data_IF_586292411338
#
_entry.id   IF_586292411338
#
_cell.length_a   1.000
_cell.length_b   1.000
_cell.length_c   1.000
_cell.angle_alpha   90.00
_cell.angle_beta   90.00
_cell.angle_gamma   90.00
#
_symmetry.space_group_name_H-M   'P 1'
#
loop_
_entity.id
_entity.type
_entity.pdbx_description
1 polymer ?
#
# COMPACT_ATOMS: atom_id res chain seq x y z
N UNK A 1 -55.52 -37.02 -26.59
CA UNK A 1 -54.10 -37.11 -25.50
C UNK A 1 -52.80 -36.94 -26.13
N UNK A 2 -52.74 -37.16 -27.51
CA UNK A 2 -50.99 -36.89 -27.62
C UNK A 2 -51.18 -35.60 -27.91
N UNK A 3 -51.69 -34.47 -28.23
CA UNK A 3 -51.93 -33.08 -28.55
C UNK A 3 -50.81 -32.45 -26.91
N UNK A 4 -51.20 -33.27 -26.05
CA UNK A 4 -51.17 -32.20 -24.57
C UNK A 4 -49.81 -32.60 -24.07
N UNK A 5 -49.33 -33.76 -24.63
CA UNK A 5 -48.00 -34.55 -24.38
C UNK A 5 -46.98 -33.85 -25.25
N UNK A 6 -47.13 -33.32 -25.96
CA UNK A 6 -46.13 -32.38 -27.64
C UNK A 6 -45.99 -31.00 -26.61
N UNK A 7 -47.54 -30.22 -26.07
CA UNK A 7 -47.16 -29.08 -25.64
C UNK A 7 -46.20 -28.80 -24.23
N UNK A 8 -46.12 -29.70 -23.52
CA UNK A 8 -45.60 -30.52 -21.89
C UNK A 8 -44.02 -30.20 -22.21
N UNK A 9 -43.82 -31.17 -23.67
CA UNK A 9 -42.19 -30.62 -23.52
C UNK A 9 -41.76 -29.52 -24.45
N UNK A 10 -42.83 -29.23 -25.12
CA UNK A 10 -42.40 -28.13 -25.62
C UNK A 10 -42.03 -26.91 -24.31
N UNK A 11 -42.71 -26.99 -23.63
CA UNK A 11 -42.63 -26.01 -22.66
C UNK A 11 -41.88 -26.24 -21.58
N UNK A 12 -41.64 -27.34 -21.52
CA UNK A 12 -40.15 -28.03 -20.62
C UNK A 12 -39.08 -27.64 -21.14
N UNK A 13 -39.00 -27.89 -22.60
CA UNK A 13 -37.72 -27.53 -23.45
C UNK A 13 -37.80 -25.65 -23.30
N UNK A 14 -38.28 -24.96 -23.37
CA UNK A 14 -38.35 -23.56 -22.98
C UNK A 14 -38.17 -22.73 -21.76
N UNK A 15 -38.24 -23.51 -20.75
CA UNK A 15 -38.17 -23.56 -19.49
C UNK A 15 -36.79 -23.86 -19.48
N UNK A 16 -36.04 -25.25 -20.01
CA UNK A 16 -34.78 -25.12 -19.51
C UNK A 16 -33.57 -24.33 -20.33
N UNK A 17 -34.19 -23.97 -21.67
CA UNK A 17 -33.36 -22.88 -22.27
C UNK A 17 -32.78 -21.47 -21.60
N UNK A 18 -34.05 -21.01 -20.97
CA UNK A 18 -34.33 -19.95 -20.14
C UNK A 18 -33.60 -19.94 -18.68
N UNK A 19 -33.58 -21.48 -18.14
CA UNK A 19 -32.47 -21.64 -17.00
C UNK A 19 -31.45 -21.64 -17.12
N UNK A 20 -30.99 -21.85 -17.96
CA UNK A 20 -29.44 -22.13 -19.05
C UNK A 20 -29.24 -20.38 -19.20
N UNK A 21 -30.08 -20.15 -19.60
CA UNK A 21 -29.33 -18.32 -20.20
C UNK A 21 -29.46 -18.15 -18.99
N UNK A 22 -30.22 -17.87 -17.96
CA UNK A 22 -30.07 -17.30 -16.79
C UNK A 22 -29.24 -17.79 -16.01
N UNK A 23 -28.79 -19.05 -15.35
CA UNK A 23 -27.29 -19.65 -15.67
C UNK A 23 -26.09 -19.11 -15.87
N UNK A 24 -26.37 -18.98 -17.02
CA UNK A 24 -24.98 -18.34 -17.67
C UNK A 24 -24.56 -17.01 -17.40
N UNK A 25 -25.81 -16.46 -17.33
CA UNK A 25 -25.50 -14.90 -17.04
C UNK A 25 -25.35 -14.52 -15.77
N UNK A 26 -25.89 -15.56 -14.70
CA UNK A 26 -25.55 -15.55 -13.51
C UNK A 26 -23.95 -15.27 -12.97
N UNK A 27 -23.37 -17.53 -13.57
CA UNK A 27 -22.18 -17.38 -13.58
C UNK A 27 -21.09 -16.34 -14.29
N UNK A 28 -21.73 -15.15 -15.25
CA UNK A 28 -20.78 -14.30 -15.96
C UNK A 28 -20.94 -13.48 -15.00
N UNK A 29 -21.90 -12.71 -14.36
CA UNK A 29 -21.83 -12.25 -13.43
C UNK A 29 -20.95 -12.38 -12.22
N UNK A 30 -20.74 -13.66 -11.96
CA UNK A 30 -20.30 -14.42 -10.44
C UNK A 30 -18.82 -14.33 -11.32
N UNK A 31 -18.36 -14.32 -12.23
CA UNK A 31 -16.85 -14.22 -12.33
C UNK A 31 -16.27 -12.74 -12.26
N UNK A 32 -17.43 -11.85 -13.13
CA UNK A 32 -16.89 -10.62 -13.25
C UNK A 32 -16.53 -10.54 -11.53
N UNK A 33 -17.81 -10.23 -10.45
CA UNK A 33 -17.41 -10.10 -9.06
C UNK A 33 -15.94 -10.74 -8.47
N UNK A 34 -15.77 -11.81 -8.70
CA UNK A 34 -14.67 -12.66 -8.53
C UNK A 34 -13.21 -11.84 -8.82
N UNK A 35 -13.54 -11.72 -10.14
CA UNK A 35 -12.16 -11.20 -11.18
C UNK A 35 -11.97 -9.54 -10.57
N UNK A 36 -12.89 -8.99 -9.84
CA UNK A 36 -12.74 -7.48 -9.35
C UNK A 36 -12.45 -7.64 -7.92
N UNK A 37 -12.88 -8.59 -7.09
CA UNK A 37 -12.58 -9.11 -6.01
C UNK A 37 -11.03 -9.55 -5.93
N UNK A 38 -10.47 -10.45 -6.57
CA UNK A 38 -9.01 -10.50 -6.90
C UNK A 38 -8.06 -9.34 -7.48
N UNK A 39 -9.03 -8.64 -8.78
CA UNK A 39 -7.99 -7.48 -8.78
C UNK A 39 -7.71 -6.37 -7.38
N UNK A 40 -8.78 -6.86 -6.36
CA UNK A 40 -8.51 -5.16 -5.67
C UNK A 40 -7.38 -5.94 -4.14
N UNK A 41 -7.71 -7.72 -4.36
CA UNK A 41 -6.94 -8.33 -2.94
C UNK A 41 -5.08 -8.01 -3.99
N UNK A 42 -4.98 -8.63 -5.10
CA UNK A 42 -3.87 -8.11 -6.11
C UNK A 42 -2.94 -6.77 -5.59
N UNK A 43 -4.23 -5.64 -5.65
CA UNK A 43 -3.52 -4.17 -5.96
C UNK A 43 -3.53 -3.57 -4.26
N UNK A 44 -3.50 -4.27 -3.32
CA UNK A 44 -4.42 -4.07 -2.11
C UNK A 44 -2.59 -4.90 -1.68
N UNK A 45 -2.07 -6.19 -2.21
CA UNK A 45 -1.07 -6.49 -1.70
C UNK A 45 0.16 -5.68 -2.43
N UNK A 46 0.15 -5.04 -3.95
CA UNK A 46 1.07 -4.65 -4.28
C UNK A 46 1.17 -3.07 -3.49
N UNK A 47 0.35 -2.54 -3.22
CA UNK A 47 0.65 -1.32 -2.39
C UNK A 47 0.98 -1.66 -0.97
N UNK A 48 0.75 -3.10 -0.78
CA UNK A 48 1.35 -3.25 0.82
C UNK A 48 2.88 -3.83 0.36
N UNK A 49 2.93 -3.92 -0.53
CA UNK A 49 4.36 -4.64 -1.11
C UNK A 49 5.01 -3.43 -2.09
N UNK A 50 5.03 -2.38 -2.00
CA UNK A 50 5.95 -0.93 -2.51
C UNK A 50 6.27 0.04 -1.44
N UNK A 51 7.30 -0.23 -0.15
CA UNK A 51 7.60 0.15 1.03
C UNK A 51 8.41 1.59 0.55
N UNK A 52 8.99 1.66 -0.34
CA UNK A 52 9.46 2.63 -0.94
C UNK A 52 8.49 4.20 -1.46
N UNK A 53 7.46 3.43 -2.38
CA UNK A 53 6.02 4.57 -2.64
C UNK A 53 5.33 5.15 -1.61
N UNK A 54 4.83 4.13 -0.50
CA UNK A 54 4.19 4.56 0.34
C UNK A 54 5.11 5.51 2.09
N UNK A 55 6.58 5.56 1.74
CA UNK A 55 7.91 6.37 2.59
C UNK A 55 7.70 7.52 1.63
N UNK A 56 7.62 7.78 0.24
CA UNK A 56 7.37 8.78 -0.32
C UNK A 56 5.73 9.55 -0.23
N UNK A 57 4.97 8.97 -0.09
CA UNK A 57 3.74 9.47 0.54
C UNK A 57 3.34 9.73 1.90
N UNK A 58 3.86 9.57 2.80
CA UNK A 58 4.19 9.54 3.97
C UNK A 58 5.19 10.67 4.01
N UNK A 59 6.31 11.08 3.65
CA UNK A 59 7.36 11.99 3.24
C UNK A 59 6.47 13.37 2.77
N UNK A 60 6.03 13.03 1.50
CA UNK A 60 5.26 14.47 0.99
C UNK A 60 4.05 14.98 2.15
N UNK A 61 3.62 14.09 2.55
CA UNK A 61 2.22 14.68 3.37
C UNK A 61 2.43 15.17 4.82
N UNK A 62 4.07 15.18 4.96
CA UNK A 62 4.62 15.52 6.19
C UNK A 62 5.93 17.15 5.73
N UNK A 63 5.62 17.69 4.44
CA UNK A 63 6.19 18.45 4.39
C UNK A 63 7.50 18.31 3.58
N UNK A 64 8.21 16.86 3.26
CA UNK A 64 9.22 16.17 2.89
C UNK A 64 9.74 16.07 1.85
N UNK A 65 10.67 16.20 1.13
CA UNK A 65 11.05 15.09 -0.44
C UNK A 65 11.82 14.50 0.02
N UNK A 66 11.46 13.33 -0.44
CA UNK A 66 12.03 11.90 -1.13
C UNK A 66 12.78 11.92 -1.90
N UNK A 67 14.64 11.76 -1.67
CA UNK A 67 15.44 11.82 -2.82
C UNK A 67 15.61 10.31 -3.19
N UNK A 68 15.44 9.68 -2.46
CA UNK A 68 15.96 8.36 -2.51
C UNK A 68 15.60 7.18 -1.32
N UNK A 69 14.81 5.95 -2.15
CA UNK A 69 14.56 4.99 -0.49
C UNK A 69 15.64 3.69 -1.23
N UNK A 70 15.74 3.19 -0.78
CA UNK A 70 16.57 1.26 -0.84
C UNK A 70 15.70 0.71 0.46
N UNK A 71 15.42 -0.31 0.36
CA UNK A 71 15.44 -1.73 0.81
C UNK A 71 16.38 -2.59 1.06
N UNK A 72 16.83 -2.77 2.07
CA UNK A 72 17.93 -3.10 3.35
C UNK A 72 17.31 -4.56 4.14
N UNK A 73 18.43 -4.91 5.07
CA UNK A 73 18.23 -6.19 6.02
C UNK A 73 16.85 -7.10 5.07
N UNK A 74 17.18 -7.69 3.82
CA UNK A 74 16.45 -8.77 3.85
C UNK A 74 14.73 -8.21 3.08
N UNK A 75 14.83 -6.99 3.31
CA UNK A 75 13.44 -5.84 3.02
C UNK A 75 12.79 -5.58 4.07
N UNK A 76 13.32 -6.06 5.26
CA UNK A 76 12.57 -6.14 6.77
C UNK A 76 12.80 -4.23 7.46
N UNK A 77 13.75 -3.74 6.61
CA UNK A 77 14.45 -2.15 6.93
C UNK A 77 14.54 -1.51 5.64
N UNK A 78 13.96 0.04 5.19
CA UNK A 78 14.14 0.85 4.59
C UNK A 78 14.94 1.63 4.92
N UNK A 79 15.97 2.27 4.17
CA UNK A 79 17.23 3.51 3.98
C UNK A 79 16.52 4.43 3.50
N UNK A 80 16.17 5.75 3.93
CA UNK A 80 15.62 6.51 3.14
C UNK A 80 16.37 7.68 3.55
N UNK A 81 16.95 8.35 2.36
CA UNK A 81 16.97 9.90 2.03
C UNK A 81 16.13 10.85 1.59
N UNK A 82 15.48 11.89 2.35
CA UNK A 82 14.96 12.86 2.21
C UNK A 82 15.58 14.38 2.54
N UNK A 83 14.70 15.48 1.87
CA UNK A 83 15.22 16.66 2.44
C UNK A 83 14.21 17.18 3.23
N UNK A 84 14.63 18.62 3.58
CA UNK A 84 13.57 19.18 4.84
C UNK A 84 14.34 20.52 4.50
N UNK A 85 13.69 21.65 4.49
CA UNK A 85 14.13 22.75 4.07
C UNK A 85 15.14 23.10 3.58
N UNK A 86 15.60 22.31 2.47
CA UNK A 86 17.17 22.18 1.53
C UNK A 86 18.18 21.35 2.54
N UNK A 87 18.36 20.54 3.93
CA UNK A 87 18.79 20.26 4.69
C UNK A 87 18.28 18.36 4.08
N UNK A 88 19.80 17.78 4.17
CA UNK A 88 19.26 16.57 3.78
C UNK A 88 19.54 15.56 5.06
N UNK A 89 18.92 14.39 4.94
CA UNK A 89 19.01 13.71 5.91
C UNK A 89 18.71 12.28 5.84
N UNK A 90 19.24 11.28 5.80
CA UNK A 90 18.88 9.97 6.03
C UNK A 90 19.03 9.16 7.02
N UNK A 91 17.45 8.26 7.35
CA UNK A 91 16.70 7.54 8.22
C UNK A 91 16.86 6.28 7.76
N UNK A 92 17.17 5.24 9.00
CA UNK A 92 17.06 3.84 8.94
C UNK A 92 15.18 3.51 9.41
N UNK A 93 14.08 2.86 8.61
CA UNK A 93 13.06 2.96 9.51
C UNK A 93 12.78 1.03 8.61
N UNK A 94 11.96 0.59 9.63
CA UNK A 94 11.15 -0.41 9.45
C UNK A 94 10.27 -0.56 8.44
N UNK A 95 10.00 -1.24 7.70
CA UNK A 95 9.47 -1.33 5.86
C UNK A 95 8.12 -1.62 5.99
N UNK A 96 7.67 -2.17 7.23
CA UNK A 96 6.52 -2.14 7.22
C UNK A 96 5.81 -0.90 8.34
N UNK A 97 6.03 -0.62 9.10
CA UNK A 97 5.64 0.38 9.68
C UNK A 97 6.02 1.62 10.09
N UNK A 98 7.26 1.53 9.14
CA UNK A 98 8.01 3.37 9.16
C UNK A 98 8.43 3.58 10.66
N UNK A 99 8.17 3.00 11.90
CA UNK A 99 9.35 3.21 12.90
C UNK A 99 10.63 3.21 12.56
N UNK A 100 11.23 5.02 13.06
CA UNK A 100 12.46 4.82 13.22
C UNK A 100 13.90 3.83 13.71
N UNK A 101 14.43 3.15 12.95
CA UNK A 101 15.40 2.09 13.47
C UNK A 101 16.82 3.58 13.94
N UNK A 102 16.94 4.58 13.01
CA UNK A 102 18.54 4.99 12.81
C UNK A 102 17.37 6.67 12.68
N UNK A 103 17.46 7.75 12.97
CA UNK A 103 17.05 8.74 12.69
C UNK A 103 17.83 9.59 11.92
N UNK A 104 19.05 9.44 11.38
CA UNK A 104 20.50 9.96 11.28
C UNK A 104 20.80 11.26 11.80
N UNK A 105 19.88 11.33 12.80
CA UNK A 105 20.62 12.55 13.94
C UNK A 105 20.25 12.56 15.22
N UNK A 106 21.24 13.21 15.93
CA UNK A 106 21.17 13.24 17.45
C UNK A 106 20.38 13.37 18.32
N UNK A 107 19.53 12.69 18.39
CA UNK A 107 18.03 12.39 19.12
C UNK A 107 17.90 12.14 20.78
N UNK A 108 19.39 11.90 21.44
CA UNK A 108 19.68 11.60 22.27
C UNK A 108 18.79 10.16 22.68
N UNK A 109 18.35 9.36 22.12
CA UNK A 109 17.46 8.03 21.94
C UNK A 109 16.06 7.99 22.10
N UNK A 110 15.52 9.49 21.71
CA UNK A 110 14.27 10.03 21.72
C UNK A 110 13.63 8.96 20.40
N UNK A 111 13.87 8.74 19.57
CA UNK A 111 14.05 8.23 18.31
C UNK A 111 12.92 7.32 18.54
N UNK A 112 13.02 6.28 19.05
CA UNK A 112 12.21 4.64 19.51
C UNK A 112 11.00 4.91 19.57
N UNK A 113 10.12 5.78 19.67
CA UNK A 113 8.65 6.52 19.55
C UNK A 113 8.47 6.79 18.47
N UNK A 114 9.56 7.16 17.32
CA UNK A 114 9.33 8.28 15.84
C UNK A 114 9.12 7.79 15.17
N UNK A 115 8.01 7.60 14.01
CA UNK A 115 7.93 7.45 12.95
C UNK A 115 8.09 7.90 11.72
N UNK A 116 8.76 7.38 10.35
CA UNK A 116 9.33 8.64 9.62
C UNK A 116 7.92 9.82 9.08
N UNK A 117 6.88 9.61 9.66
CA UNK A 117 5.84 11.31 9.45
C UNK A 117 6.25 12.32 10.07
N UNK A 118 6.89 11.88 11.24
CA UNK A 118 7.20 12.69 12.61
C UNK A 118 8.54 13.59 12.29
N UNK A 119 9.54 13.01 11.54
CA UNK A 119 11.04 13.20 11.10
C UNK A 119 11.18 14.74 10.82
N UNK A 120 10.23 15.25 9.95
CA UNK A 120 10.58 16.14 8.83
C UNK A 120 10.01 17.59 10.10
N UNK A 121 8.98 17.20 10.75
CA UNK A 121 8.87 18.12 11.80
C UNK A 121 10.01 18.01 13.29
N UNK A 122 10.50 16.95 13.13
CA UNK A 122 11.79 16.89 14.24
C UNK A 122 12.93 17.44 13.92
N UNK A 123 12.85 17.44 12.62
CA UNK A 123 14.41 18.04 11.74
C UNK A 123 14.16 19.77 11.82
N UNK A 124 12.93 20.41 11.36
CA UNK A 124 12.90 21.33 11.72
C UNK A 124 12.89 22.17 12.99
N UNK A 125 12.48 21.19 13.56
CA UNK A 125 12.57 21.71 15.71
C UNK A 125 13.71 21.86 15.69
N UNK A 126 14.99 21.14 15.10
CA UNK A 126 16.25 20.65 15.37
C UNK A 126 17.03 22.20 14.84
N UNK A 127 16.27 22.19 13.64
CA UNK A 127 17.20 23.34 12.71
C UNK A 127 17.01 24.86 13.60
N UNK A 128 15.75 25.26 13.74
CA UNK A 128 15.15 26.17 14.59
C UNK A 128 15.98 26.40 15.64
N UNK A 129 16.04 25.23 16.29
CA UNK A 129 16.52 25.25 17.28
C UNK A 129 18.56 25.26 17.14
N UNK A 130 18.78 25.62 16.29
CA UNK A 130 20.30 25.54 16.12
C UNK A 130 21.42 24.13 16.55
N UNK A 131 20.42 23.19 16.78
CA UNK A 131 20.70 22.15 17.48
C UNK A 131 20.88 20.82 16.77
N UNK A 132 21.02 20.67 15.51
CA UNK A 132 20.70 19.62 14.72
C UNK A 132 22.02 19.05 14.06
N UNK A 133 22.52 17.75 14.64
CA UNK A 133 23.48 17.34 14.97
C UNK A 133 23.53 15.85 14.04
N UNK A 134 24.19 16.26 12.21
CA UNK A 134 23.55 14.89 11.28
C UNK A 134 24.95 13.57 11.46
N UNK A 135 24.44 12.78 12.29
CA UNK A 135 25.31 11.04 12.59
C UNK A 135 25.44 10.92 11.10
N UNK A 136 26.57 11.41 10.51
CA UNK A 136 27.26 10.00 9.24
C UNK A 136 27.60 9.00 9.49
N UNK A 137 26.60 7.62 8.78
CA UNK A 137 27.16 6.60 8.85
C UNK A 137 27.88 6.17 7.50
N UNK A 138 29.45 6.31 7.92
CA UNK A 138 30.10 6.29 6.53
C UNK A 138 30.24 4.37 6.68
#
# INVERSE_FOLDING_TARGET
MAAMFAALVEQRRREAEEARRRAEEAAARERLANAARNARVVQRRGTRHDPERRADDVLERAGARMLAARLVARGQQLDVTYEVDGTRIMSLVAADTFQVLDPGICLSGAHRVLTLDAMPSVVREAIEEEHLNITRRS
#
